data_IF_710495299079
#
_entry.id   IF_710495299079
#
_cell.length_a   1.000
_cell.length_b   1.000
_cell.length_c   1.000
_cell.angle_alpha   90.00
_cell.angle_beta   90.00
_cell.angle_gamma   90.00
#
_symmetry.space_group_name_H-M   'P 1'
#
loop_
_entity.id
_entity.type
_entity.pdbx_description
1 polymer ?
#
# COMPACT_ATOMS: atom_id res chain seq x y z
N UNK A 1 1.76 -30.33 19.67
CA UNK A 1 0.78 -30.60 18.78
C UNK A 1 0.30 -29.30 18.71
N UNK A 2 -1.24 -29.12 19.39
CA UNK A 2 -2.23 -27.64 19.38
C UNK A 2 -0.99 -26.52 19.30
N UNK A 3 -0.58 -26.16 20.36
CA UNK A 3 0.41 -25.01 19.92
C UNK A 3 1.25 -24.68 18.48
N UNK A 4 1.78 -25.73 18.00
CA UNK A 4 2.14 -25.56 16.99
C UNK A 4 1.40 -25.19 15.80
N UNK A 5 0.61 -26.19 15.69
CA UNK A 5 -0.78 -25.39 14.88
C UNK A 5 -1.49 -24.38 14.97
N UNK A 6 -1.22 -23.82 16.14
CA UNK A 6 -2.18 -22.44 16.31
C UNK A 6 -1.00 -21.55 15.83
N UNK A 7 0.58 -21.54 16.07
CA UNK A 7 1.43 -20.55 15.55
C UNK A 7 1.78 -21.00 14.29
N UNK A 8 1.66 -21.80 13.16
CA UNK A 8 1.30 -21.83 12.45
C UNK A 8 0.02 -20.94 11.19
N UNK A 9 -0.71 -21.24 12.11
CA UNK A 9 -2.49 -20.36 11.64
C UNK A 9 -1.75 -18.45 11.58
N UNK A 10 -1.55 -18.88 12.81
CA UNK A 10 -0.84 -16.99 12.88
C UNK A 10 -0.05 -16.69 12.15
N UNK A 11 1.05 -17.33 11.67
CA UNK A 11 1.80 -17.12 10.71
C UNK A 11 1.83 -16.98 9.86
N UNK A 12 0.63 -18.22 8.77
CA UNK A 12 -0.29 -17.82 7.67
C UNK A 12 -0.94 -17.02 7.26
N UNK A 13 -1.68 -16.36 8.58
CA UNK A 13 -2.74 -15.19 8.64
C UNK A 13 -1.96 -13.84 8.26
N UNK A 14 -0.65 -13.90 9.45
CA UNK A 14 0.34 -12.33 8.83
C UNK A 14 0.97 -12.27 7.72
N UNK A 15 1.06 -13.34 7.05
CA UNK A 15 1.99 -13.55 5.79
C UNK A 15 0.85 -13.19 4.50
N UNK A 16 -0.56 -14.12 4.56
CA UNK A 16 -1.30 -13.85 3.70
C UNK A 16 -2.38 -12.44 3.61
N UNK A 17 -2.20 -11.76 4.44
CA UNK A 17 -2.82 -10.03 4.82
C UNK A 17 -1.77 -9.07 4.80
N UNK A 18 -0.42 -9.61 3.77
CA UNK A 18 0.69 -8.26 3.44
C UNK A 18 0.30 -7.66 2.20
N UNK A 19 0.06 -6.43 2.41
CA UNK A 19 -0.60 -5.49 1.46
C UNK A 19 0.82 -4.88 1.00
N UNK A 20 1.16 -4.92 -0.18
CA UNK A 20 2.36 -4.29 -1.10
C UNK A 20 2.27 -2.23 -1.45
N UNK A 21 2.95 -1.75 -0.75
CA UNK A 21 2.58 -0.47 -1.57
C UNK A 21 3.70 -0.14 -2.52
N UNK A 22 3.27 0.15 -3.82
CA UNK A 22 4.11 0.14 -4.92
C UNK A 22 4.62 1.50 -4.95
N UNK A 23 6.00 2.19 -4.75
CA UNK A 23 6.22 3.72 -5.25
C UNK A 23 6.05 3.75 -6.27
N UNK A 24 5.67 5.11 -6.44
CA UNK A 24 4.97 5.98 -7.77
C UNK A 24 5.45 7.07 -8.02
N UNK A 25 5.60 7.77 -9.41
CA UNK A 25 5.94 8.58 -9.73
C UNK A 25 4.36 9.58 -9.23
N UNK A 26 5.20 11.05 -8.87
CA UNK A 26 4.02 12.13 -8.46
C UNK A 26 5.09 13.01 -7.26
N UNK A 27 5.77 14.15 -7.24
CA UNK A 27 6.24 14.84 -6.29
C UNK A 27 5.49 14.81 -5.89
N UNK A 28 5.37 14.89 -4.33
CA UNK A 28 4.46 15.86 -3.56
C UNK A 28 4.41 17.55 -3.54
N UNK A 29 3.43 17.73 -3.53
CA UNK A 29 3.16 19.68 -3.56
C UNK A 29 3.48 20.26 -1.96
N UNK A 30 2.84 21.72 -2.01
CA UNK A 30 3.26 22.13 -0.94
C UNK A 30 2.12 21.87 0.30
N UNK A 31 1.02 20.98 0.00
CA UNK A 31 -0.07 21.15 0.75
C UNK A 31 0.00 19.30 1.19
N UNK A 32 1.19 18.73 0.50
CA UNK A 32 1.32 17.31 1.29
C UNK A 32 0.69 16.45 0.46
N UNK A 33 0.11 16.45 -1.08
CA UNK A 33 -0.30 15.42 -1.97
C UNK A 33 0.36 15.69 -3.73
N UNK A 34 -0.10 14.95 -4.35
CA UNK A 34 -0.15 15.29 -5.30
C UNK A 34 -0.88 14.53 -6.41
N UNK A 35 -1.11 15.47 -7.74
CA UNK A 35 -2.09 14.82 -9.05
C UNK A 35 -1.36 13.46 -9.18
N UNK A 36 -2.19 12.79 -9.83
CA UNK A 36 -1.94 10.89 -10.24
C UNK A 36 -0.99 11.09 -11.63
N UNK A 37 -0.39 11.09 -12.32
CA UNK A 37 0.39 10.74 -13.16
C UNK A 37 -0.34 9.85 -14.35
N UNK A 38 -0.58 10.17 -15.37
CA UNK A 38 -1.32 9.63 -16.28
C UNK A 38 -0.61 7.47 -16.42
N UNK A 39 1.02 7.25 -16.31
CA UNK A 39 1.42 6.09 -15.83
C UNK A 39 1.01 5.61 -14.68
N UNK A 40 0.57 6.36 -13.32
CA UNK A 40 0.41 6.16 -12.23
C UNK A 40 -1.32 5.32 -12.57
N UNK A 41 -2.21 6.01 -13.14
CA UNK A 41 -3.04 5.90 -13.43
C UNK A 41 -3.22 4.82 -14.39
N UNK A 42 -2.81 4.40 -15.64
CA UNK A 42 -2.73 3.42 -16.18
C UNK A 42 -2.47 2.00 -15.79
N UNK A 43 -1.19 2.11 -14.56
CA UNK A 43 -0.96 0.84 -14.00
C UNK A 43 -1.85 0.73 -12.82
N UNK A 44 -2.83 1.71 -12.34
CA UNK A 44 -3.54 1.20 -11.40
C UNK A 44 -3.11 1.73 -9.78
N UNK A 45 -2.10 2.24 -10.14
CA UNK A 45 -1.52 2.64 -8.93
C UNK A 45 -2.70 3.58 -7.75
N UNK A 46 -2.99 4.33 -8.05
CA UNK A 46 -3.54 5.78 -8.13
C UNK A 46 -4.16 6.45 -8.79
N UNK A 47 -5.26 7.48 -8.29
CA UNK A 47 -6.29 8.31 -9.20
C UNK A 47 -6.63 9.42 -8.84
N UNK A 48 -7.08 10.67 -9.07
CA UNK A 48 -6.93 12.04 -8.91
C UNK A 48 -5.99 12.46 -8.27
N UNK A 49 -6.49 13.36 -7.25
CA UNK A 49 -5.34 13.43 -6.45
C UNK A 49 -5.32 12.60 -5.00
N UNK A 50 -3.90 12.42 -4.65
CA UNK A 50 -3.33 11.49 -3.68
C UNK A 50 -2.57 12.38 -2.55
N UNK A 51 -3.07 11.98 -1.67
CA UNK A 51 -2.05 12.70 -0.74
C UNK A 51 -1.06 11.71 0.21
N UNK A 52 -0.24 12.63 0.34
CA UNK A 52 1.01 11.20 1.04
C UNK A 52 1.23 11.38 2.95
N UNK A 53 0.58 12.64 3.17
CA UNK A 53 0.71 13.32 4.46
C UNK A 53 -0.86 12.39 5.43
N UNK A 54 0.14 11.44 6.22
CA UNK A 54 -1.38 10.65 6.83
C UNK A 54 -1.25 11.76 8.31
N UNK A 55 -2.00 11.80 8.65
CA UNK A 55 -2.57 12.99 10.21
C UNK A 55 -1.43 12.64 11.34
#
# INVERSE_FOLDING_TARGET
MKKIIMILIAVALLVGTSSTAFAHSGRTDKRGGHNCSAKSKQKGLCTGYHYHKKK
#
